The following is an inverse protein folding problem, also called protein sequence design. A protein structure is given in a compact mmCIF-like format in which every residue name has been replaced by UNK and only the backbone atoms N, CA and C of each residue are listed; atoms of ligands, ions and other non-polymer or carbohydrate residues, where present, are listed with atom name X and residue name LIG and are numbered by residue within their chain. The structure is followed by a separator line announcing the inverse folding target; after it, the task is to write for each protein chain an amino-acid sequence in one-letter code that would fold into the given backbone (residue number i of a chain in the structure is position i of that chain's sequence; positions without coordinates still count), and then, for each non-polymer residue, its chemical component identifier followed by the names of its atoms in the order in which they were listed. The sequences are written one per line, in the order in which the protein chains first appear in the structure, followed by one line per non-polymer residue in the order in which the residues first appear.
data_IF_663889058909
#
_entry.id   IF_663889058909
#
_cell.length_a   1.000
_cell.length_b   1.000
_cell.length_c   1.000
_cell.angle_alpha   90.00
_cell.angle_beta   90.00
_cell.angle_gamma   90.00
#
_symmetry.space_group_name_H-M   'P 1'
#
loop_
_entity.id
_entity.type
_entity.pdbx_description
1 polymer ?
#
# COMPACT_ATOMS: atom_id res chain seq x y z
N UNK A 1 2.90 -16.69 -29.42
CA UNK A 1 2.06 -16.63 -30.52
C UNK A 1 0.69 -15.63 -30.61
N UNK A 2 -0.05 -14.94 -29.10
CA UNK A 2 -0.46 -14.11 -29.93
C UNK A 2 0.06 -12.57 -29.24
N UNK A 3 0.90 -12.16 -29.31
CA UNK A 3 1.88 -10.54 -28.88
C UNK A 3 1.66 -9.68 -29.85
N UNK A 4 1.22 -9.79 -31.40
CA UNK A 4 1.15 -8.95 -31.99
C UNK A 4 -0.52 -8.89 -32.94
N UNK A 5 -0.92 -10.25 -32.45
CA UNK A 5 -2.74 -9.59 -33.18
C UNK A 5 -3.07 -8.63 -32.73
N UNK A 6 -3.22 -7.70 -33.83
CA UNK A 6 -4.22 -6.91 -33.97
C UNK A 6 -5.82 -6.74 -33.04
N UNK A 7 -6.21 -8.44 -32.97
CA UNK A 7 -7.44 -8.50 -31.92
C UNK A 7 -6.95 -8.39 -31.05
N UNK A 8 -6.06 -9.35 -31.01
CA UNK A 8 -5.62 -9.41 -29.39
C UNK A 8 -5.58 -8.23 -28.61
N UNK A 9 -5.02 -7.25 -29.39
CA UNK A 9 -4.49 -5.73 -28.69
C UNK A 9 -5.79 -5.23 -28.09
N UNK A 10 -6.46 -5.60 -29.19
CA UNK A 10 -8.43 -4.79 -29.59
C UNK A 10 -8.65 -5.50 -27.90
N UNK A 11 -8.92 -6.74 -27.92
CA UNK A 11 -9.49 -7.50 -26.89
C UNK A 11 -9.05 -6.79 -25.87
N UNK A 12 -7.59 -7.17 -25.37
CA UNK A 12 -7.10 -7.09 -24.22
C UNK A 12 -7.37 -5.54 -23.50
N UNK A 13 -7.45 -4.52 -24.82
CA UNK A 13 -8.15 -2.76 -24.21
C UNK A 13 -9.47 -2.88 -24.31
N UNK A 14 -10.45 -3.74 -24.82
CA UNK A 14 -11.79 -3.76 -24.21
C UNK A 14 -12.27 -4.02 -22.62
N UNK A 15 -11.19 -5.94 -22.45
CA UNK A 15 -11.28 -6.14 -20.92
C UNK A 15 -10.55 -4.77 -20.14
N UNK A 16 -9.61 -4.13 -21.02
CA UNK A 16 -9.07 -3.32 -19.63
C UNK A 16 -10.18 -2.15 -19.24
N UNK A 17 -10.85 -1.81 -20.47
CA UNK A 17 -11.41 -0.63 -20.22
C UNK A 17 -12.78 -0.70 -19.90
N UNK A 18 -13.26 -2.00 -19.90
CA UNK A 18 -14.71 -2.28 -19.17
C UNK A 18 -14.50 -2.86 -17.67
N UNK A 19 -13.28 -3.47 -17.41
CA UNK A 19 -12.50 -3.96 -16.11
C UNK A 19 -12.46 -2.48 -15.48
N UNK A 20 -11.67 -1.81 -15.70
CA UNK A 20 -11.26 -0.59 -15.45
C UNK A 20 -12.86 0.27 -14.48
N UNK A 21 -13.79 0.64 -15.97
CA UNK A 21 -15.13 1.00 -15.82
C UNK A 21 -15.95 0.65 -14.54
N UNK A 22 -15.96 -0.78 -14.28
CA UNK A 22 -16.70 -1.25 -13.31
C UNK A 22 -16.14 -1.44 -11.90
N UNK A 23 -14.76 -1.33 -11.95
CA UNK A 23 -14.04 -0.92 -10.53
C UNK A 23 -14.64 0.11 -10.50
N UNK A 24 -14.01 1.52 -11.00
CA UNK A 24 -14.12 2.65 -10.65
C UNK A 24 -15.55 3.10 -10.42
N UNK A 25 -17.00 2.16 -10.93
CA UNK A 25 -18.05 2.37 -10.25
C UNK A 25 -18.60 1.93 -9.02
N UNK A 26 -17.55 0.63 -8.73
CA UNK A 26 -18.21 -0.02 -7.23
C UNK A 26 -17.51 0.92 -6.43
N UNK A 27 -16.04 0.98 -6.69
CA UNK A 27 -15.73 2.29 -5.75
C UNK A 27 -15.88 3.96 -5.31
N UNK A 28 -16.66 3.97 -6.42
CA UNK A 28 -17.22 5.65 -6.43
C UNK A 28 -18.63 5.04 -5.83
N UNK A 29 -19.56 4.14 -5.98
CA UNK A 29 -20.66 3.70 -5.24
C UNK A 29 -20.16 3.76 -3.60
N UNK A 30 -19.31 2.71 -3.20
CA UNK A 30 -18.64 2.63 -2.12
C UNK A 30 -18.62 4.22 -1.27
N UNK A 31 -17.31 5.01 -1.88
CA UNK A 31 -17.13 6.17 -1.34
C UNK A 31 -18.06 7.01 -1.05
N UNK A 32 -19.16 7.43 -2.30
CA UNK A 32 -20.24 8.20 -2.01
C UNK A 32 -21.25 7.94 -1.08
N UNK A 33 -21.52 6.36 -0.74
CA UNK A 33 -22.33 5.97 0.12
C UNK A 33 -21.89 6.49 1.46
N UNK A 34 -20.51 6.17 2.05
CA UNK A 34 -19.93 6.52 2.60
C UNK A 34 -19.39 7.72 3.11
N UNK A 35 -19.43 9.02 1.97
CA UNK A 35 -19.51 10.13 2.25
C UNK A 35 -20.76 10.99 2.47
N UNK A 36 -22.03 10.13 2.02
CA UNK A 36 -23.14 11.09 2.01
C UNK A 36 -23.87 9.87 3.25
N UNK A 37 -23.52 9.10 3.71
CA UNK A 37 -24.49 8.08 4.65
C UNK A 37 -23.54 7.75 5.75
N UNK A 38 -22.76 8.53 6.57
CA UNK A 38 -21.96 8.13 7.55
C UNK A 38 -22.30 6.76 8.54
N UNK A 39 -23.66 7.09 9.08
CA UNK A 39 -24.34 6.61 9.75
C UNK A 39 -24.27 5.37 9.66
N UNK A 40 -24.74 5.26 8.45
CA UNK A 40 -25.26 3.31 8.20
C UNK A 40 -23.68 2.74 7.60
N UNK A 41 -22.75 3.67 6.90
CA UNK A 41 -22.06 3.47 6.08
C UNK A 41 -20.42 3.95 6.92
N UNK A 42 -20.21 3.26 7.99
CA UNK A 42 -18.82 3.86 8.54
C UNK A 42 -17.85 3.83 8.16
N UNK A 43 -17.16 5.36 8.04
CA UNK A 43 -15.41 5.23 7.59
C UNK A 43 -15.24 6.24 8.14
N UNK A 44 -14.12 6.69 8.08
CA UNK A 44 -12.88 7.84 8.32
C UNK A 44 -13.36 9.26 7.55
N UNK A 45 -14.15 9.14 6.34
CA UNK A 45 -14.60 10.01 5.53
C UNK A 45 -15.22 11.30 6.09
N UNK A 46 -15.97 10.93 6.95
CA UNK A 46 -16.89 12.43 7.52
C UNK A 46 -15.87 13.67 8.26
N UNK A 47 -15.16 13.10 8.86
CA UNK A 47 -13.69 14.05 9.77
C UNK A 47 -13.07 14.65 8.43
N UNK A 48 -12.75 13.90 7.30
CA UNK A 48 -12.41 14.05 6.07
C UNK A 48 -13.05 15.61 5.32
N UNK A 49 -13.92 14.97 5.24
CA UNK A 49 -14.71 16.25 4.49
C UNK A 49 -14.84 17.54 5.29
N UNK A 50 -15.11 17.32 6.18
CA UNK A 50 -14.89 18.00 7.93
C UNK A 50 -13.55 18.73 7.80
N UNK A 51 -12.56 18.66 7.36
CA UNK A 51 -10.98 19.15 7.57
C UNK A 51 -11.26 19.80 6.21
N UNK A 52 -11.80 19.05 4.99
CA UNK A 52 -11.63 20.05 3.60
C UNK A 52 -12.32 20.90 3.45
N UNK A 53 -13.30 21.10 4.39
CA UNK A 53 -14.18 22.32 4.52
C UNK A 53 -13.96 23.48 5.75
N UNK A 54 -12.69 22.93 5.78
CA UNK A 54 -12.02 23.66 7.21
C UNK A 54 -12.76 23.94 8.80
N UNK A 55 -13.98 22.81 8.82
CA UNK A 55 -14.90 22.69 9.97
C UNK A 55 -13.52 21.77 10.75
N UNK A 56 -13.68 23.00 12.07
CA UNK A 56 -12.68 21.80 13.60
C UNK A 56 -12.65 20.81 13.43
N UNK A 57 -12.16 19.92 13.72
CA UNK A 57 -12.29 18.16 14.13
C UNK A 57 -11.31 18.08 15.55
N UNK A 58 -11.66 17.18 15.99
CA UNK A 58 -10.57 16.34 16.73
C UNK A 58 -8.79 16.02 16.77
N UNK A 59 -8.96 15.63 14.68
CA UNK A 59 -8.26 15.73 14.34
C UNK A 59 -6.94 16.35 13.59
N UNK A 60 -6.18 16.41 13.37
CA UNK A 60 -5.16 17.00 12.25
C UNK A 60 -4.56 16.59 11.50
N UNK A 61 -5.22 16.99 10.06
CA UNK A 61 -4.41 15.99 9.14
C UNK A 61 -3.55 16.80 8.14
N UNK A 62 -2.14 17.00 8.60
CA UNK A 62 -1.42 17.61 8.23
C UNK A 62 -0.45 17.52 6.89
N UNK A 63 -1.17 16.71 5.92
CA UNK A 63 -1.04 15.69 4.43
C UNK A 63 -2.34 16.32 3.67
N UNK A 64 -2.00 17.65 2.66
CA UNK A 64 -2.99 18.04 2.04
C UNK A 64 -3.63 17.86 0.73
N UNK A 65 -2.58 16.99 0.89
CA UNK A 65 -2.76 16.39 -1.09
C UNK A 65 -4.69 15.76 -1.76
N UNK A 66 -4.69 14.99 -0.65
CA UNK A 66 -6.46 14.88 -0.99
C UNK A 66 -6.90 15.85 -0.76
N UNK A 67 -7.10 16.38 0.87
CA UNK A 67 -8.14 17.63 0.92
C UNK A 67 -8.10 19.17 -0.23
N UNK A 68 -6.80 18.83 -0.38
CA UNK A 68 -6.79 20.63 -1.62
C UNK A 68 -7.21 19.72 -2.95
N UNK A 69 -7.11 18.60 -3.34
CA UNK A 69 -7.80 18.15 -4.87
C UNK A 69 -9.54 18.25 -4.24
N UNK A 70 -9.94 18.09 -3.22
CA UNK A 70 -11.48 17.77 -3.25
C UNK A 70 -11.79 19.34 -3.09
N UNK A 71 -11.23 20.11 -2.27
CA UNK A 71 -11.84 21.23 -1.82
C UNK A 71 -11.42 22.06 -3.84
N UNK A 72 -11.07 21.71 -3.99
CA UNK A 72 -10.91 22.34 -5.62
C UNK A 72 -11.85 21.87 -6.60
N UNK A 73 -12.36 20.61 -6.15
CA UNK A 73 -13.50 19.77 -7.05
C UNK A 73 -14.89 21.32 -6.29
N UNK A 74 -14.87 20.61 -4.94
CA UNK A 74 -15.96 21.62 -4.01
C UNK A 74 -16.68 22.95 -4.56
N UNK A 75 -15.45 23.27 -5.18
CA UNK A 75 -15.85 24.83 -5.88
C UNK A 75 -17.06 24.73 -7.02
N UNK A 76 -17.53 23.47 -7.25
CA UNK A 76 -17.96 23.33 -8.53
C UNK A 76 -19.45 21.86 -8.38
N UNK A 77 -19.09 21.47 -7.83
CA UNK A 77 -20.01 20.18 -6.68
C UNK A 77 -20.21 19.83 -5.16
N UNK A 78 -20.79 19.44 -4.44
CA UNK A 78 -21.17 19.31 -3.24
C UNK A 78 -20.03 18.44 -2.16
N UNK A 79 -20.20 18.70 -1.15
CA UNK A 79 -18.72 18.30 -0.73
C UNK A 79 -18.74 16.74 -0.49
N UNK A 80 -19.75 15.56 -0.54
CA UNK A 80 -19.32 14.39 -0.30
C UNK A 80 -19.06 14.07 -2.02
N UNK A 81 -19.86 14.58 -2.73
CA UNK A 81 -19.52 14.08 -4.19
C UNK A 81 -17.77 14.55 -4.66
N UNK A 82 -16.89 15.80 -3.96
CA UNK A 82 -16.14 15.83 -4.52
C UNK A 82 -15.22 15.44 -3.82
N UNK A 83 -15.14 14.86 -2.37
CA UNK A 83 -14.48 14.07 -2.21
C UNK A 83 -14.62 12.46 -2.08
N UNK A 84 -15.63 12.02 -2.77
CA UNK A 84 -15.71 10.77 -3.25
C UNK A 84 -15.15 10.58 -4.81
N UNK A 85 -15.46 11.48 -6.06
CA UNK A 85 -14.16 11.75 -7.16
C UNK A 85 -13.45 11.79 -6.91
N UNK A 86 -12.58 12.53 -5.69
CA UNK A 86 -11.29 12.50 -5.42
C UNK A 86 -10.40 11.33 -5.05
N UNK A 87 -11.03 10.97 -4.26
CA UNK A 87 -10.63 8.93 -3.71
C UNK A 87 -11.04 8.41 -4.82
N UNK A 88 -11.98 8.12 -5.83
CA UNK A 88 -12.13 7.43 -6.84
C UNK A 88 -10.97 7.39 -7.55
N UNK A 89 -10.97 8.84 -8.12
CA UNK A 89 -9.96 9.30 -8.99
C UNK A 89 -8.03 9.09 -8.84
N UNK A 90 -7.68 9.43 -7.46
CA UNK A 90 -6.59 8.34 -7.18
C UNK A 90 -6.62 7.32 -7.16
N UNK A 91 -7.48 6.49 -6.48
CA UNK A 91 -7.59 5.04 -6.90
C UNK A 91 -7.39 4.54 -8.68
N UNK A 92 -8.38 5.30 -9.13
CA UNK A 92 -8.13 4.82 -10.50
C UNK A 92 -6.22 5.00 -11.21
N UNK A 93 -5.84 6.06 -10.71
CA UNK A 93 -4.12 6.20 -11.00
C UNK A 93 -3.58 4.81 -10.54
N UNK A 94 -4.15 4.42 -9.24
CA UNK A 94 -3.54 3.25 -8.76
C UNK A 94 -3.72 1.92 -9.29
N UNK A 95 -4.80 1.84 -9.89
CA UNK A 95 -5.18 0.75 -10.61
C UNK A 95 -4.20 0.61 -12.54
N UNK A 96 -4.37 2.03 -13.09
CA UNK A 96 -3.53 2.07 -14.16
C UNK A 96 -1.92 1.90 -14.16
N UNK A 97 -1.56 2.28 -12.98
CA UNK A 97 0.02 2.09 -12.43
C UNK A 97 0.40 0.70 -12.39
N UNK A 98 -0.21 0.15 -11.28
CA UNK A 98 -0.45 -1.31 -10.83
C UNK A 98 -0.35 -2.01 -12.67
N UNK A 99 -1.16 -2.47 -13.29
CA UNK A 99 -1.77 -2.93 -14.60
C UNK A 99 -0.69 -2.39 -15.44
N UNK A 100 0.02 -1.38 -15.41
CA UNK A 100 1.46 -0.82 -16.23
C UNK A 100 2.70 -1.99 -16.00
N UNK A 101 2.52 -1.98 -14.48
CA UNK A 101 3.71 -2.92 -13.69
C UNK A 101 3.74 -4.21 -14.18
N UNK A 102 2.84 -4.75 -13.97
CA UNK A 102 1.65 -6.57 -14.32
C UNK A 102 2.22 -6.30 -15.94
N UNK A 103 1.91 -5.53 -16.65
CA UNK A 103 2.09 -5.95 -18.02
C UNK A 103 3.50 -5.80 -18.65
N UNK A 104 4.60 -4.48 -18.11
CA UNK A 104 5.76 -5.01 -18.17
C UNK A 104 6.65 -6.35 -17.81
N UNK A 105 6.36 -6.81 -16.56
CA UNK A 105 6.62 -8.14 -16.51
C UNK A 105 6.28 -8.95 -17.03
N UNK A 106 5.06 -9.34 -17.53
CA UNK A 106 4.44 -10.47 -17.73
C UNK A 106 4.75 -10.36 -19.29
N UNK A 107 4.29 -9.38 -19.96
CA UNK A 107 3.88 -9.11 -21.29
C UNK A 107 2.26 -9.52 -21.83
N UNK A 108 1.75 -9.81 -20.46
CA UNK A 108 0.23 -10.37 -20.92
C UNK A 108 -0.65 -9.60 -20.91
N UNK A 109 -1.63 -8.80 -21.58
CA UNK A 109 -2.19 -7.63 -20.60
C UNK A 109 -3.49 -8.28 -20.24
N UNK A 110 -4.06 -9.40 -20.84
CA UNK A 110 -5.37 -10.00 -19.69
C UNK A 110 -4.76 -10.45 -18.33
N UNK A 111 -3.59 -11.11 -18.11
CA UNK A 111 -3.19 -11.81 -16.65
C UNK A 111 -2.86 -9.95 -15.81
N UNK A 112 -2.42 -9.00 -16.61
CA UNK A 112 -1.94 -8.11 -15.82
C UNK A 112 -3.54 -7.22 -15.34
N UNK A 113 -4.31 -7.28 -16.03
CA UNK A 113 -5.72 -6.94 -15.82
C UNK A 113 -6.52 -7.51 -15.20
N UNK A 114 -6.19 -8.68 -14.58
CA UNK A 114 -6.96 -9.68 -13.58
C UNK A 114 -6.19 -9.54 -12.24
N UNK A 115 -4.92 -9.60 -12.54
CA UNK A 115 -4.05 -9.07 -11.61
C UNK A 115 -4.20 -8.05 -10.40
N UNK A 116 -4.18 -6.93 -11.81
CA UNK A 116 -4.71 -5.74 -10.92
C UNK A 116 -5.76 -6.07 -10.48
N UNK A 117 -6.83 -6.31 -10.79
CA UNK A 117 -8.32 -6.34 -9.85
C UNK A 117 -7.98 -7.03 -8.72
N UNK A 118 -7.36 -8.09 -8.60
CA UNK A 118 -6.97 -8.89 -7.84
C UNK A 118 -6.29 -8.70 -6.65
N UNK A 119 -5.54 -7.65 -6.86
CA UNK A 119 -4.79 -6.64 -6.06
C UNK A 119 -5.81 -5.89 -5.21
N UNK A 120 -6.66 -5.00 -5.93
CA UNK A 120 -7.51 -3.91 -5.04
C UNK A 120 -8.84 -4.74 -4.17
N UNK A 121 -9.13 -6.30 -4.90
CA UNK A 121 -10.36 -6.39 -4.22
C UNK A 121 -10.10 -7.63 -3.41
N UNK A 122 -9.09 -8.40 -3.05
CA UNK A 122 -7.95 -9.37 -2.07
C UNK A 122 -8.41 -8.27 -0.56
N UNK A 123 -8.70 -9.29 0.20
CA UNK A 123 -8.64 -9.01 1.86
C UNK A 123 -8.64 -9.98 2.84
N UNK A 124 -8.40 -9.75 3.93
CA UNK A 124 -8.17 -10.92 5.05
C UNK A 124 -9.14 -11.84 4.73
N UNK A 125 -8.71 -13.60 4.78
CA UNK A 125 -8.98 -14.20 5.22
C UNK A 125 -9.94 -14.54 6.85
N UNK A 126 -11.05 -14.44 6.15
CA UNK A 126 -11.65 -14.50 7.70
C UNK A 126 -13.38 -15.50 7.74
N UNK A 127 -13.42 -15.91 9.04
CA UNK A 127 -14.82 -17.03 9.08
C UNK A 127 -14.67 -16.52 10.80
N UNK A 128 -15.85 -16.05 10.70
CA UNK A 128 -16.64 -16.42 12.00
C UNK A 128 -16.30 -17.45 13.46
N UNK A 129 -15.61 -18.73 12.81
CA UNK A 129 -15.36 -19.67 13.46
C UNK A 129 -13.82 -19.14 13.70
N UNK A 130 -12.96 -18.28 13.49
CA UNK A 130 -12.20 -18.20 13.91
C UNK A 130 -11.82 -17.18 15.01
N UNK A 131 -12.94 -16.92 15.65
CA UNK A 131 -13.30 -16.36 17.17
C UNK A 131 -13.28 -17.30 18.14
N UNK A 132 -13.12 -18.41 18.07
CA UNK A 132 -13.17 -19.48 18.89
C UNK A 132 -11.63 -19.83 18.92
N UNK A 133 -10.55 -19.17 18.34
CA UNK A 133 -9.19 -19.18 18.41
C UNK A 133 -8.25 -17.83 18.23
N UNK A 134 -8.87 -17.04 18.61
CA UNK A 134 -8.91 -15.52 19.15
C UNK A 134 -8.84 -14.42 18.38
N UNK A 135 -9.74 -15.16 17.11
CA UNK A 135 -9.84 -13.71 15.98
C UNK A 135 -11.40 -12.80 16.20
N UNK A 136 -11.35 -11.73 16.92
CA UNK A 136 -12.73 -11.59 17.16
C UNK A 136 -13.39 -10.59 16.11
N UNK A 137 -12.77 -9.83 15.61
CA UNK A 137 -12.92 -8.54 14.47
C UNK A 137 -12.46 -9.31 12.92
N UNK A 138 -13.53 -8.58 12.40
CA UNK A 138 -12.96 -8.98 10.63
C UNK A 138 -11.63 -8.29 10.26
N UNK A 139 -11.72 -7.34 10.52
CA UNK A 139 -10.34 -6.37 10.31
C UNK A 139 -9.76 -5.97 11.19
N UNK A 140 -10.66 -5.38 11.99
CA UNK A 140 -9.01 -4.77 13.35
C UNK A 140 -8.18 -5.92 14.17
N UNK A 141 -7.11 -5.74 13.82
CA UNK A 141 -6.40 -6.69 14.36
C UNK A 141 -6.02 -7.75 13.18
N UNK A 142 -6.43 -8.25 12.37
CA UNK A 142 -6.07 -9.01 11.48
C UNK A 142 -5.72 -7.94 10.30
N UNK A 143 -6.51 -7.29 9.69
CA UNK A 143 -6.01 -6.11 8.92
C UNK A 143 -6.23 -6.58 7.72
N UNK A 144 -6.49 -5.75 6.36
CA UNK A 144 -6.07 -6.11 5.39
C UNK A 144 -5.58 -4.85 4.39
N UNK A 145 -5.04 -5.29 3.56
CA UNK A 145 -4.14 -4.06 2.08
C UNK A 145 -4.93 -3.43 1.44
N UNK A 146 -6.42 -3.81 1.55
CA UNK A 146 -8.07 -3.34 1.44
C UNK A 146 -8.76 -2.43 2.57
N UNK A 147 -8.36 -1.49 2.87
CA UNK A 147 -9.17 -0.93 4.18
C UNK A 147 -9.81 0.35 3.47
N UNK A 148 -10.92 0.02 2.78
CA UNK A 148 -11.97 0.74 2.17
C UNK A 148 -12.42 2.04 2.92
N UNK A 149 -13.08 1.42 4.27
CA UNK A 149 -13.20 2.56 4.87
C UNK A 149 -12.55 3.88 5.08
N UNK A 150 -10.76 3.61 5.14
CA UNK A 150 -10.39 4.88 5.17
C UNK A 150 -9.87 5.49 3.69
N UNK A 151 -10.20 6.26 3.22
CA UNK A 151 -9.92 7.31 2.07
C UNK A 151 -8.93 8.09 1.75
N UNK A 152 -7.93 8.16 2.89
CA UNK A 152 -6.51 8.94 2.58
C UNK A 152 -5.42 7.78 2.64
N UNK A 153 -5.89 6.48 3.08
CA UNK A 153 -5.18 5.16 2.48
C UNK A 153 -5.36 5.09 0.98
N UNK A 154 -7.00 5.30 0.44
CA UNK A 154 -7.46 4.74 -0.79
C UNK A 154 -6.78 5.95 -2.00
N UNK A 155 -6.25 7.10 -0.92
CA UNK A 155 -5.91 8.15 -2.15
C UNK A 155 -4.37 8.21 -1.90
N UNK A 156 -3.15 7.37 -1.12
CA UNK A 156 -2.12 7.06 -1.13
C UNK A 156 -1.53 6.29 -2.11
N UNK A 157 -2.66 5.01 -2.25
CA UNK A 157 -2.11 3.93 -3.15
C UNK A 157 -1.46 4.21 -4.26
N UNK A 158 -1.57 4.98 -5.45
CA UNK A 158 -1.03 5.75 -6.63
C UNK A 158 0.55 5.66 -6.47
N UNK A 159 0.76 6.97 -5.01
CA UNK A 159 1.97 7.27 -4.67
C UNK A 159 2.57 6.26 -4.07
N UNK A 160 2.10 5.35 -3.32
CA UNK A 160 2.88 4.14 -2.60
C UNK A 160 3.94 3.22 -3.66
N UNK A 161 2.21 3.02 -4.73
CA UNK A 161 3.07 1.99 -6.08
C UNK A 161 4.39 2.44 -6.77
N UNK A 162 4.08 4.06 -6.95
CA UNK A 162 5.09 4.92 -7.45
C UNK A 162 6.92 4.87 -6.84
N UNK A 163 6.60 5.47 -5.54
CA UNK A 163 7.44 5.18 -4.58
C UNK A 163 8.23 3.92 -4.53
N UNK A 164 7.53 2.94 -4.55
CA UNK A 164 7.91 1.67 -4.12
C UNK A 164 8.68 0.86 -5.59
N UNK A 165 8.17 0.85 -6.77
CA UNK A 165 8.78 0.59 -7.94
C UNK A 165 9.70 1.49 -7.92
N UNK A 166 9.97 2.61 -8.36
CA UNK A 166 11.28 3.76 -8.34
C UNK A 166 12.24 3.84 -6.95
N UNK A 167 11.87 3.46 -5.85
CA UNK A 167 12.47 3.22 -4.49
C UNK A 167 13.37 1.91 -4.86
N UNK A 168 12.76 0.90 -5.04
CA UNK A 168 13.64 -0.94 -5.45
C UNK A 168 14.43 -0.05 -6.67
N UNK A 169 14.52 0.83 -7.38
CA UNK A 169 15.52 0.85 -8.70
C UNK A 169 16.32 2.05 -7.60
N UNK A 170 15.91 2.54 -6.81
CA UNK A 170 17.00 3.58 -6.74
C UNK A 170 18.00 2.62 -5.26
N UNK A 171 17.34 1.83 -4.45
CA UNK A 171 17.99 0.69 -3.71
C UNK A 171 19.31 -0.24 -4.60
N UNK A 172 18.89 -0.53 -6.06
CA UNK A 172 19.59 -1.31 -6.46
C UNK A 172 20.65 -0.44 -7.20
N UNK A 173 20.39 0.32 -7.69
CA UNK A 173 21.79 1.13 -8.45
C UNK A 173 22.59 2.65 -7.86
N UNK A 174 21.98 3.08 -6.88
CA UNK A 174 22.74 4.50 -6.45
C UNK A 174 24.20 4.18 -6.77
N UNK A 175 24.54 2.72 -6.33
CA UNK A 175 26.24 3.28 -6.07
C UNK A 175 27.23 3.38 -6.99
N UNK A 176 26.55 2.72 -8.15
CA UNK A 176 26.86 2.64 -9.80
C UNK A 176 26.22 4.13 -10.46
N UNK A 177 25.19 4.25 -10.08
CA UNK A 177 24.70 5.31 -10.96
C UNK A 177 25.41 7.04 -10.40
N UNK A 178 25.84 7.17 -9.27
CA UNK A 178 26.69 8.30 -8.34
C UNK A 178 28.05 7.76 -8.73
N UNK A 179 28.82 6.68 -9.04
CA UNK A 179 29.78 6.58 -9.20
C UNK A 179 31.27 8.01 -9.50
N UNK A 180 30.60 8.34 -10.68
CA UNK A 180 31.66 9.67 -10.85
C UNK A 180 31.09 10.70 -10.51
N UNK A 181 30.19 11.06 -9.44
CA UNK A 181 30.17 12.21 -8.53
C UNK A 181 29.25 13.26 -8.74
N UNK A 182 28.35 13.18 -10.08
CA UNK A 182 27.62 14.19 -10.76
C UNK A 182 26.42 14.79 -10.57
N UNK A 183 26.53 15.99 -10.63
CA UNK A 183 25.35 16.48 -9.73
C UNK A 183 23.90 16.40 -10.03
N UNK A 184 23.16 15.83 -9.04
CA UNK A 184 21.45 15.44 -9.64
C UNK A 184 21.07 16.14 -10.20
N UNK A 185 20.87 15.81 -11.67
CA UNK A 185 20.29 16.29 -13.11
C UNK A 185 18.78 15.69 -13.59
N UNK A 186 18.19 16.42 -14.01
CA UNK A 186 16.70 15.21 -14.62
C UNK A 186 17.39 14.62 -15.73
N UNK A 187 18.32 15.01 -16.64
CA UNK A 187 18.66 14.53 -17.32
C UNK A 187 19.03 12.96 -17.21
N UNK A 188 20.23 13.02 -15.35
CA UNK A 188 20.53 12.03 -15.92
C UNK A 188 20.14 10.87 -14.68
N UNK A 189 19.61 11.96 -13.85
CA UNK A 189 18.80 11.13 -12.36
C UNK A 189 17.28 10.98 -12.46
N UNK A 190 16.89 10.96 -13.54
CA UNK A 190 15.24 10.97 -13.96
C UNK A 190 14.47 9.97 -12.73
N UNK A 191 14.84 8.80 -12.56
CA UNK A 191 14.45 7.85 -11.69
C UNK A 191 14.32 8.19 -10.29
N UNK A 192 15.53 9.06 -9.60
CA UNK A 192 15.39 9.25 -8.39
C UNK A 192 14.80 10.66 -8.61
N UNK A 193 14.50 11.53 -9.38
CA UNK A 193 13.97 12.54 -8.92
C UNK A 193 12.51 11.80 -8.93
N UNK A 194 12.00 11.37 -9.60
CA UNK A 194 10.33 10.81 -9.62
C UNK A 194 10.12 9.59 -8.48
N UNK A 195 11.23 9.21 -8.11
CA UNK A 195 11.29 8.57 -6.77
C UNK A 195 11.08 9.52 -5.55
N UNK A 196 12.06 10.79 -5.59
CA UNK A 196 11.30 12.09 -5.03
C UNK A 196 10.09 12.37 -4.62
N UNK A 197 9.34 12.73 -5.80
CA UNK A 197 8.43 13.20 -6.18
C UNK A 197 7.63 12.24 -5.36
N UNK A 198 7.32 11.28 -6.12
CA UNK A 198 6.40 10.12 -5.45
C UNK A 198 6.58 9.65 -3.64
N UNK A 199 7.39 9.90 -3.12
CA UNK A 199 8.17 9.78 -1.56
C UNK A 199 7.24 11.09 -1.13
N UNK A 200 7.29 12.12 -1.63
CA UNK A 200 6.81 13.67 -1.24
C UNK A 200 5.56 13.12 -1.31
N UNK A 201 5.08 12.87 -2.29
CA UNK A 201 3.75 13.15 -2.44
C UNK A 201 2.74 11.72 -1.73
N UNK A 202 3.51 10.69 -1.40
CA UNK A 202 2.73 9.88 -0.98
C UNK A 202 2.66 10.28 1.13
N UNK A 203 3.66 10.91 1.26
CA UNK A 203 3.73 11.87 2.65
C UNK A 203 2.88 12.55 2.62
N UNK A 204 2.82 13.63 1.81
CA UNK A 204 2.14 14.42 1.50
C UNK A 204 0.64 13.99 1.60
N UNK A 205 -0.20 12.80 1.33
CA UNK A 205 -1.48 12.44 1.17
C UNK A 205 -1.85 11.13 2.54
N UNK A 206 -0.90 10.81 2.81
CA UNK A 206 -1.09 10.28 4.51
C UNK A 206 0.84 9.46 4.57
N UNK A 207 1.19 9.63 5.66
CA UNK A 207 2.70 9.42 5.82
C UNK A 207 2.88 7.79 6.35
N UNK A 208 2.26 7.00 6.22
CA UNK A 208 1.98 5.77 6.64
C UNK A 208 3.34 5.00 6.13
N UNK A 209 3.13 5.13 4.58
CA UNK A 209 3.97 4.18 4.21
C UNK A 209 5.75 5.02 4.13
N UNK A 210 6.05 5.81 4.27
CA UNK A 210 6.91 6.96 4.50
C UNK A 210 7.76 6.01 5.45
N UNK A 211 7.35 5.70 6.72
CA UNK A 211 7.90 5.72 7.99
C UNK A 211 8.71 3.76 7.67
N UNK A 212 7.67 3.11 7.52
CA UNK A 212 8.68 1.83 6.98
C UNK A 212 9.36 1.51 5.90
N UNK A 213 9.15 2.34 4.90
CA UNK A 213 10.39 2.81 3.67
C UNK A 213 11.88 3.28 4.09
N UNK A 214 11.44 4.62 4.50
CA UNK A 214 13.04 5.36 4.99
C UNK A 214 13.50 4.18 6.45
N UNK A 215 12.64 3.44 7.17
CA UNK A 215 13.97 2.55 8.22
C UNK A 215 14.25 1.04 7.35
N UNK A 216 14.07 1.34 6.57
CA UNK A 216 14.02 -0.28 5.36
C UNK A 216 15.81 0.36 4.41
N UNK A 217 15.48 2.04 3.78
CA UNK A 217 16.14 2.60 3.04
C UNK A 217 17.38 2.44 4.02
N UNK A 218 17.07 3.72 5.25
CA UNK A 218 18.25 3.92 6.04
C UNK A 218 18.91 2.86 6.89
N UNK A 219 18.19 1.57 7.55
CA UNK A 219 19.24 0.89 7.62
C UNK A 219 19.60 0.07 6.49
N UNK A 220 19.64 -0.59 5.11
CA UNK A 220 20.26 -0.90 4.40
C UNK A 220 21.68 -0.36 3.92
N UNK A 221 21.04 0.98 3.73
CA UNK A 221 22.47 2.40 3.07
C UNK A 221 23.07 2.43 3.61
N UNK A 222 23.00 2.42 5.64
CA UNK A 222 23.96 2.25 6.80
C UNK A 222 24.63 0.88 6.86
N UNK A 223 24.18 0.10 6.25
CA UNK A 223 25.10 -1.84 6.50
C UNK A 223 26.00 -1.93 5.27
N UNK A 224 25.01 -1.25 4.09
CA UNK A 224 26.22 -1.24 2.88
C UNK A 224 27.22 0.12 2.55
N UNK A 225 26.93 1.06 3.77
CA UNK A 225 28.30 1.81 4.23
C UNK A 225 29.37 1.54 4.97
N UNK A 226 28.88 0.85 5.96
CA UNK A 226 29.91 0.10 6.57
C UNK A 226 30.65 -1.11 6.48
N UNK A 227 30.00 -1.68 5.32
CA UNK A 227 30.18 -3.22 4.71
C UNK A 227 31.40 -2.84 3.80
N UNK A 228 31.56 -1.27 2.90
CA UNK A 228 32.09 -1.05 1.81
C UNK A 228 33.48 -0.10 2.44
N UNK A 229 33.01 0.23 3.76
CA UNK A 229 34.10 1.00 4.76
C UNK A 229 33.93 2.80 4.38
N UNK A 230 33.27 2.84 4.44
CA UNK A 230 32.52 4.27 3.45
C UNK A 230 32.90 4.74 2.37
N UNK A 231 33.28 3.55 1.44
CA UNK A 231 33.80 4.31 -0.07
C UNK A 231 32.89 4.84 -0.65
N UNK A 232 31.66 3.74 -0.46
CA UNK A 232 30.23 4.73 -1.22
C UNK A 232 29.47 5.82 -0.46
N UNK A 233 30.05 6.51 0.01
CA UNK A 233 29.56 7.69 1.23
C UNK A 233 29.35 8.52 0.52
N UNK A 234 29.23 8.91 -0.84
CA UNK A 234 28.82 9.95 -1.47
C UNK A 234 27.67 9.67 -2.13
N UNK A 235 27.86 7.96 -2.89
CA UNK A 235 26.42 7.64 -3.20
C UNK A 235 25.48 7.50 -2.42
N UNK A 236 25.79 7.58 -1.02
CA UNK A 236 24.56 7.36 -0.14
C UNK A 236 24.03 8.51 0.25
N UNK A 237 25.02 9.62 0.05
CA UNK A 237 24.65 10.92 0.65
C UNK A 237 23.51 11.79 -0.63
N UNK A 238 24.10 11.19 -2.05
CA UNK A 238 23.09 11.40 -2.90
C UNK A 238 21.98 10.59 -2.99
N UNK A 239 21.69 9.60 -2.60
CA UNK A 239 20.58 9.01 -2.41
C UNK A 239 19.99 9.34 -1.49
N UNK A 240 20.28 9.98 -0.07
CA UNK A 240 19.87 10.71 1.41
C UNK A 240 19.03 12.34 0.92
N UNK A 241 20.14 12.44 -0.01
CA UNK A 241 19.32 13.96 -0.72
C UNK A 241 18.00 13.75 -1.60
N UNK A 242 17.69 12.58 -1.68
CA UNK A 242 16.12 12.35 -2.87
C UNK A 242 15.41 12.49 -1.58
N UNK A 243 15.66 12.25 -0.26
CA UNK A 243 14.42 12.44 0.26
C UNK A 243 14.43 13.71 1.31
N UNK A 244 15.12 14.20 0.99
CA UNK A 244 14.82 15.83 2.23
C UNK A 244 13.92 16.90 2.19
N UNK A 245 12.75 16.81 0.33
CA UNK A 245 11.68 17.22 0.31
C UNK A 245 11.10 16.23 1.27
N UNK A 246 10.98 14.92 1.66
CA UNK A 246 9.95 14.20 2.36
C UNK A 246 10.31 14.69 4.35
N UNK A 247 11.88 14.37 3.98
CA UNK A 247 11.84 14.97 5.59
C UNK A 247 11.47 16.46 5.75
N UNK A 248 11.53 16.83 5.35
CA UNK A 248 10.99 18.12 5.42
C UNK A 248 9.52 18.50 5.90
N UNK A 249 8.94 17.66 5.05
CA UNK A 249 7.62 17.40 5.27
C UNK A 249 7.15 16.94 6.29
N UNK A 250 7.85 15.40 7.24
CA UNK A 250 7.65 14.86 7.56
C UNK A 250 8.02 15.75 9.30
N UNK A 251 9.14 16.51 8.98
CA UNK A 251 9.31 17.51 10.41
C UNK A 251 8.06 18.30 10.65
N UNK A 252 7.26 18.70 9.70
CA UNK A 252 6.36 19.68 9.50
C UNK A 252 5.27 19.03 10.38
N UNK A 253 4.82 17.69 9.64
CA UNK A 253 3.75 17.11 10.14
C UNK A 253 4.01 16.54 11.46
N UNK A 254 4.87 15.71 11.89
CA UNK A 254 5.47 15.65 13.37
C UNK A 254 5.44 16.52 14.38
N UNK A 255 5.95 17.71 13.73
CA UNK A 255 6.15 19.04 14.92
C UNK A 255 5.48 18.80 16.49
N UNK A 256 3.99 18.88 15.66
CA UNK A 256 3.30 19.27 16.42
C UNK A 256 2.35 17.65 17.86
N UNK A 257 3.09 16.48 16.76
CA UNK A 257 3.24 15.43 17.49
C UNK A 257 3.94 15.01 18.82
N UNK A 258 5.21 15.40 18.55
CA UNK A 258 6.07 15.25 19.26
C UNK A 258 6.30 16.27 20.30
N UNK A 259 5.84 17.79 20.66
CA UNK A 259 5.75 19.26 21.12
C UNK A 259 4.40 19.09 21.85
N UNK A 260 4.03 19.17 23.46
CA UNK A 260 3.10 19.67 23.86
C UNK A 260 2.18 18.42 24.65
N UNK A 261 1.54 18.99 25.61
CA UNK A 261 -0.19 18.30 26.09
C UNK A 261 -1.14 17.92 25.17
N UNK A 262 -1.64 16.96 25.18
CA UNK A 262 -2.83 16.76 24.67
C UNK A 262 -4.15 17.75 24.89
N UNK A 263 -4.75 17.71 23.71
CA UNK A 263 -6.18 19.01 24.24
C UNK A 263 -6.88 18.19 25.46
N UNK A 264 -6.65 17.21 26.05
CA UNK A 264 -6.97 16.61 27.30
C UNK A 264 -6.04 16.52 28.67
N UNK A 265 -4.76 17.31 28.09
CA UNK A 265 -3.74 16.88 29.36
C UNK A 265 -3.04 15.97 29.28
N UNK A 266 -2.86 15.13 28.29
CA UNK A 266 -2.32 13.77 28.27
C UNK A 266 -1.13 13.30 27.47
N UNK A 267 -0.31 12.95 28.13
CA UNK A 267 1.21 12.76 27.08
C UNK A 267 1.30 12.25 25.81
N UNK A 268 1.98 13.09 25.47
CA UNK A 268 1.87 12.56 23.62
C UNK A 268 3.47 12.58 23.71
N UNK A 269 3.02 11.63 22.50
CA UNK A 269 4.92 11.02 22.28
C UNK A 269 4.31 9.67 21.43
N UNK A 270 5.12 8.92 21.06
CA UNK A 270 5.29 7.52 20.76
C UNK A 270 5.94 6.63 21.87
N UNK A 271 5.13 5.63 22.55
CA UNK A 271 5.54 4.75 23.06
C UNK A 271 6.47 3.25 22.17
N UNK A 272 7.21 2.53 23.43
CA UNK A 272 7.80 1.22 23.08
C UNK A 272 7.45 0.25 24.09
N UNK A 273 6.62 -0.50 23.25
CA UNK A 273 5.94 -1.67 23.83
C UNK A 273 5.44 -2.80 23.50
N UNK A 274 5.66 -4.20 23.37
CA UNK A 274 5.37 -5.15 22.85
C UNK A 274 4.11 -5.75 22.33
N UNK A 275 3.49 -5.37 21.21
CA UNK A 275 2.32 -6.33 21.45
C UNK A 275 1.22 -5.11 21.46
N UNK A 276 1.61 -4.23 22.40
CA UNK A 276 0.69 -3.37 23.61
C UNK A 276 -0.75 -3.13 22.76
N UNK A 277 -0.89 -2.69 21.53
CA UNK A 277 -2.54 -2.26 20.94
C UNK A 277 -2.49 -3.37 20.80
N UNK A 278 -1.68 -3.92 20.04
CA UNK A 278 -2.31 -5.00 18.52
C UNK A 278 -2.95 -6.28 19.48
N UNK A 279 -2.63 -6.66 20.86
CA UNK A 279 -3.59 -7.68 21.46
C UNK A 279 -4.51 -7.34 22.18
N UNK A 280 -5.46 -6.20 21.85
CA UNK A 280 -6.46 -5.66 22.16
C UNK A 280 -7.58 -6.07 21.68
N UNK A 281 -7.00 -6.42 19.69
CA UNK A 281 -7.96 -6.76 19.21
C UNK A 281 -7.40 -8.49 18.59
N UNK A 282 -6.64 -8.95 19.25
CA UNK A 282 -6.11 -10.33 18.61
C UNK A 282 -5.88 -11.06 19.84
N UNK A 283 -6.17 -12.19 20.15
CA UNK A 283 -5.47 -12.65 21.38
C UNK A 283 -4.57 -13.51 20.54
N UNK A 284 -4.85 -14.13 18.94
CA UNK A 284 -3.42 -14.88 18.54
C UNK A 284 -3.33 -14.30 17.53
N UNK A 285 -2.31 -13.50 18.09
CA UNK A 285 -1.54 -12.64 16.57
C UNK A 285 -1.20 -13.22 15.50
N UNK A 286 0.14 -14.94 15.81
CA UNK A 286 0.51 -15.37 14.38
C UNK A 286 -0.30 -15.67 13.31
N UNK A 287 -1.80 -15.94 13.91
CA UNK A 287 -2.57 -16.57 13.47
C UNK A 287 -3.17 -14.78 12.34
N UNK A 288 -3.08 -14.28 12.85
CA UNK A 288 -3.74 -12.98 12.58
C UNK A 288 -3.28 -12.43 11.40
N UNK A 289 -1.89 -12.64 11.24
CA UNK A 289 -0.56 -12.47 10.37
C UNK A 289 -0.72 -13.15 9.31
N UNK A 290 -0.99 -14.22 9.50
CA UNK A 290 -1.16 -15.34 8.60
C UNK A 290 -2.34 -15.27 7.50
N UNK A 291 -3.72 -14.92 8.33
CA UNK A 291 -5.24 -14.58 7.57
C UNK A 291 -4.68 -13.29 7.26
N UNK A 292 -3.94 -12.50 7.37
CA UNK A 292 -3.70 -11.01 6.43
C UNK A 292 -2.88 -11.25 5.29
N UNK A 293 -1.91 -12.05 5.59
CA UNK A 293 -0.44 -12.25 4.54
C UNK A 293 -0.51 -13.65 4.24
N UNK A 294 -1.33 -14.33 3.92
CA UNK A 294 -1.63 -16.00 3.91
C UNK A 294 -0.57 -15.66 2.19
N UNK A 295 -1.88 -15.60 1.16
CA UNK A 295 -1.08 -15.65 -0.03
C UNK A 295 0.34 -15.04 -0.34
N UNK A 296 0.65 -13.68 0.00
CA UNK A 296 1.95 -13.77 -0.37
C UNK A 296 2.99 -14.57 0.49
N UNK A 297 2.75 -15.41 2.04
CA UNK A 297 3.51 -16.21 2.46
C UNK A 297 3.87 -17.31 1.83
N UNK A 298 2.42 -17.88 1.32
CA UNK A 298 2.73 -18.96 0.28
C UNK A 298 3.77 -18.97 -0.87
N UNK A 299 3.74 -17.70 -1.53
CA UNK A 299 4.32 -17.41 -2.67
C UNK A 299 6.23 -17.17 -1.96
N UNK A 300 5.87 -16.71 -1.47
CA UNK A 300 7.40 -16.67 -0.48
C UNK A 300 7.66 -18.09 -0.10
N UNK A 301 7.44 -18.95 0.29
CA UNK A 301 7.61 -20.55 0.54
C UNK A 301 8.13 -20.97 -0.78
N UNK A 302 7.62 -20.99 -1.78
CA UNK A 302 8.08 -21.50 -3.09
C UNK A 302 9.00 -20.54 -3.94
N UNK A 303 8.99 -19.08 -3.69
CA UNK A 303 10.12 -18.03 -3.98
C UNK A 303 11.16 -17.44 -3.08
N UNK A 304 11.53 -18.75 -1.93
CA UNK A 304 12.77 -18.30 -1.31
C UNK A 304 13.98 -17.54 -1.62
N UNK A 305 14.25 -18.10 -2.69
CA UNK A 305 15.42 -17.47 -3.57
C UNK A 305 15.44 -16.50 -4.28
N UNK A 306 14.54 -15.77 -4.60
CA UNK A 306 13.78 -14.12 -5.02
C UNK A 306 13.92 -13.19 -4.02
N UNK A 307 13.91 -13.67 -2.31
CA UNK A 307 14.40 -12.94 -2.00
C UNK A 307 16.14 -12.33 -1.77
N UNK A 308 16.84 -13.15 -2.93
CA UNK A 308 17.98 -12.95 -2.97
C UNK A 308 18.51 -12.74 -4.21
N UNK A 309 17.91 -13.33 -5.51
CA UNK A 309 17.73 -12.43 -6.97
C UNK A 309 17.03 -11.50 -7.51
N UNK A 310 15.76 -11.61 -6.76
CA UNK A 310 15.28 -10.15 -6.73
C UNK A 310 15.03 -9.22 -5.95
N UNK A 311 15.93 -8.39 -6.33
CA UNK A 311 15.79 -6.91 -5.38
C UNK A 311 14.58 -6.21 -5.35
N UNK A 312 13.50 -6.24 -5.53
CA UNK A 312 11.93 -5.64 -5.72
C UNK A 312 11.73 -6.52 -4.91
N UNK A 313 11.19 -7.84 -4.75
CA UNK A 313 10.36 -8.84 -4.00
C UNK A 313 11.37 -8.67 -2.61
N UNK A 314 12.43 -8.67 -2.47
CA UNK A 314 13.29 -8.41 -1.62
C UNK A 314 12.89 -7.23 -0.79
N UNK A 315 12.74 -5.35 -1.49
CA UNK A 315 12.53 -4.52 -0.80
C UNK A 315 10.91 -4.96 -0.14
N UNK A 316 10.40 -4.98 -1.33
CA UNK A 316 8.93 -5.12 -0.46
C UNK A 316 8.98 -5.60 0.98
N UNK A 317 9.44 -7.21 0.81
CA UNK A 317 9.41 -8.02 2.45
C UNK A 317 10.13 -7.13 3.17
N UNK A 318 11.16 -6.52 3.07
CA UNK A 318 12.00 -5.69 4.23
C UNK A 318 10.53 -4.45 4.26
N UNK A 319 10.31 -3.99 3.72
CA UNK A 319 9.13 -2.86 4.03
C UNK A 319 8.13 -3.37 4.82
N UNK A 320 7.40 -5.00 4.35
CA UNK A 320 6.26 -5.58 4.70
C UNK A 320 6.99 -5.70 6.31
N UNK A 321 8.02 -6.28 6.70
CA UNK A 321 8.72 -6.15 7.97
C UNK A 321 9.05 -5.35 9.19
N UNK A 322 9.47 -4.19 8.06
CA UNK A 322 9.72 -3.01 8.97
C UNK A 322 8.08 -2.51 9.58
N UNK A 323 7.23 -2.08 8.53
CA UNK A 323 5.75 -2.12 9.27
C UNK A 323 5.39 -2.83 10.40
N UNK A 324 4.92 -4.34 9.68
CA UNK A 324 4.91 -5.44 10.87
C UNK A 324 5.63 -4.91 12.34
N UNK A 325 6.85 -4.48 12.24
CA UNK A 325 7.76 -4.68 13.63
C UNK A 325 7.26 -2.99 13.91
N UNK A 326 7.35 -1.96 13.71
CA UNK A 326 6.56 -0.60 14.01
C UNK A 326 5.32 -0.86 14.57
N UNK A 327 4.28 -1.78 13.95
CA UNK A 327 3.02 -2.22 14.16
C UNK A 327 3.26 -3.24 15.53
N UNK A 328 4.09 -3.84 15.64
CA UNK A 328 4.22 -4.71 16.80
C UNK A 328 5.14 -4.07 18.39
N UNK A 329 5.68 -2.73 17.90
CA UNK A 329 6.64 -2.58 18.81
C UNK A 329 6.45 -1.04 19.23
N UNK A 330 5.43 -0.29 18.00
CA UNK A 330 5.56 1.24 18.93
C UNK A 330 4.16 1.54 18.93
N UNK A 331 3.56 2.45 19.79
CA UNK A 331 2.05 3.09 19.48
C UNK A 331 2.04 4.69 19.60
N UNK A 332 1.22 5.19 19.47
CA UNK A 332 1.11 6.79 20.04
C UNK A 332 0.64 6.83 21.71
N UNK A 333 1.18 7.49 22.35
CA UNK A 333 0.57 7.29 23.80
C UNK A 333 -0.73 8.95 24.02
N UNK A 334 -1.10 8.47 25.00
CA UNK A 334 -2.86 9.31 24.81
C UNK A 334 -3.74 8.38 24.41
N UNK A 335 -4.99 9.46 23.90
CA UNK A 335 -6.12 9.11 23.31
C UNK A 335 -6.24 8.13 22.07
N UNK A 336 -5.11 8.65 21.60
CA UNK A 336 -4.29 8.03 20.34
C UNK A 336 -3.89 6.86 20.29
N UNK A 337 -3.98 6.54 21.00
CA UNK A 337 -2.72 4.60 21.75
C UNK A 337 -3.94 3.80 20.79
N UNK A 338 -5.41 3.48 20.83
CA UNK A 338 -6.07 2.74 20.34
C UNK A 338 -6.31 2.77 18.87
N UNK A 339 -6.27 4.01 18.51
CA UNK A 339 -6.35 3.85 16.69
C UNK A 339 -5.55 3.42 16.40
N UNK A 340 -4.23 2.88 16.71
CA UNK A 340 -3.31 1.63 16.60
C UNK A 340 -2.34 2.51 15.05
N UNK A 341 -2.48 3.96 15.05
CA UNK A 341 -2.12 4.06 13.96
C UNK A 341 -0.49 4.07 13.57
N UNK A 342 -0.01 3.16 13.83
CA UNK A 342 1.38 2.64 13.24
C UNK A 342 1.28 1.04 12.79
N UNK A 343 0.07 0.52 13.00
CA UNK A 343 -0.55 -0.53 12.10
C UNK A 343 -0.68 -0.24 10.55
N UNK A 344 -1.17 1.54 10.14
CA UNK A 344 -1.03 1.89 8.83
C UNK A 344 -0.12 1.52 8.32
N UNK A 345 1.43 1.67 8.49
CA UNK A 345 2.56 1.07 7.97
C UNK A 345 2.43 -0.53 7.66
N UNK A 346 2.07 -1.01 8.60
CA UNK A 346 1.96 -2.70 8.13
C UNK A 346 0.87 -2.55 6.59
N UNK A 347 -0.34 -1.84 7.50
CA UNK A 347 -1.04 -2.51 6.03
C UNK A 347 -0.46 -1.72 5.01
N UNK A 348 0.24 -0.80 4.43
CA UNK A 348 0.97 0.04 3.58
C UNK A 348 1.58 -1.53 3.09
N UNK A 349 2.63 -1.61 3.82
CA UNK A 349 3.66 -3.09 3.73
C UNK A 349 2.73 -4.72 3.31
N UNK A 350 2.13 -4.63 3.49
CA UNK A 350 0.59 -5.98 3.28
C UNK A 350 0.22 -5.67 1.82
N UNK A 351 0.04 -4.43 1.06
CA UNK A 351 -0.06 -3.76 -0.01
C UNK A 351 1.37 -3.94 -0.78
N UNK A 352 2.09 -4.34 -0.64
CA UNK A 352 3.27 -4.06 -1.39
C UNK A 352 3.90 -5.63 -1.65
N UNK A 353 3.67 -6.05 0.01
CA UNK A 353 3.84 -7.81 -0.34
C UNK A 353 3.00 -8.57 -1.07
N UNK A 354 1.48 -8.11 -1.40
CA UNK A 354 0.91 -8.60 -2.27
C UNK A 354 0.77 -8.53 -3.47
N UNK A 355 1.40 -6.95 -3.68
CA UNK A 355 1.63 -6.73 -4.95
C UNK A 355 3.12 -7.16 -5.51
N UNK A 356 4.16 -7.88 -5.15
CA UNK A 356 5.31 -8.49 -5.68
C UNK A 356 4.62 -10.06 -5.87
N UNK A 357 3.98 -10.66 -4.64
CA UNK A 357 3.75 -11.71 -4.58
C UNK A 357 2.86 -12.04 -5.98
N UNK A 358 1.94 -11.07 -6.29
CA UNK A 358 0.71 -11.17 -7.55
C UNK A 358 2.42 -11.25 -8.65
N UNK A 359 3.02 -10.28 -8.96
CA UNK A 359 4.06 -9.87 -10.19
C UNK A 359 5.01 -11.37 -9.82
N UNK A 360 5.06 -11.59 -9.07
CA UNK A 360 5.88 -13.54 -9.48
C UNK A 360 5.00 -14.86 -9.42
N UNK A 361 3.69 -14.93 -9.21
CA UNK A 361 2.42 -15.92 -9.56
C UNK A 361 2.19 -15.01 -11.24
N UNK A 362 2.24 -14.22 -11.61
CA UNK A 362 1.96 -13.74 -13.01
C UNK A 362 3.44 -14.42 -13.72
N UNK A 363 4.57 -14.23 -13.39
CA UNK A 363 5.66 -15.15 -14.02
C UNK A 363 5.72 -16.14 -13.94
N UNK A 364 5.45 -17.26 -12.89
CA UNK A 364 4.99 -18.80 -12.94
C UNK A 364 3.62 -18.90 -13.93
N UNK A 365 3.01 -17.88 -13.84
CA UNK A 365 1.89 -18.36 -14.68
C UNK A 365 1.89 -18.64 -16.14
N UNK A 366 3.26 -17.69 -16.40
CA UNK A 366 3.46 -17.04 -18.02
C UNK A 366 4.63 -18.14 -18.47
N UNK A 367 5.47 -18.82 -17.29
CA UNK A 367 6.45 -19.61 -17.03
C UNK A 367 5.47 -21.40 -17.88
N UNK A 368 4.05 -21.60 -16.98
CA UNK A 368 3.47 -22.31 -17.10
C UNK A 368 2.41 -22.90 -18.72
N UNK A 369 2.87 -21.82 -19.26
CA UNK A 369 2.24 -21.51 -20.57
C UNK A 369 2.85 -21.52 -21.58
N UNK A 370 4.55 -21.42 -21.29
CA UNK A 370 5.25 -21.37 -22.28
C UNK A 370 5.82 -22.95 -22.08
N UNK A 371 6.12 -23.62 -21.36
CA UNK A 371 6.78 -24.75 -21.53
C UNK A 371 6.04 -25.91 -22.21
N UNK A 372 4.49 -26.29 -22.74
CA UNK A 372 4.27 -26.91 -23.98
C UNK A 372 2.56 -26.76 -23.77
N UNK A 373 1.98 -27.67 -24.74
CA UNK A 373 0.95 -26.93 -25.30
C UNK A 373 -0.22 -27.82 -24.21
N UNK A 374 -0.05 -28.49 -23.10
CA UNK A 374 -0.48 -29.50 -22.70
C UNK A 374 -0.24 -28.58 -20.90
N UNK A 375 -0.97 -27.68 -20.46
CA UNK A 375 -1.00 -26.86 -19.00
C UNK A 375 -0.67 -27.92 -18.53
N UNK A 376 0.29 -28.31 -17.86
CA UNK A 376 0.81 -29.17 -16.72
C UNK A 376 0.51 -28.42 -15.45
N UNK A 377 -0.38 -29.12 -14.70
CA UNK A 377 -0.63 -28.45 -13.05
C UNK A 377 0.53 -28.81 -12.24
N UNK A 378 0.85 -27.23 -12.29
CA UNK A 378 2.02 -27.14 -11.33
C UNK A 378 1.72 -27.46 -9.82
N UNK A 379 1.99 -28.23 -9.04
CA UNK A 379 1.41 -27.80 -7.37
C UNK A 379 2.05 -26.56 -6.80
N UNK A 380 2.80 -25.95 -6.81
CA UNK A 380 3.25 -24.71 -6.98
C UNK A 380 2.10 -23.93 -7.42
N UNK A 381 1.61 -23.59 -8.27
CA UNK A 381 1.18 -22.39 -8.99
C UNK A 381 -0.42 -23.06 -7.91
N UNK A 382 -1.02 -23.86 -8.45
CA UNK A 382 -2.13 -24.65 -7.71
C UNK A 382 -2.17 -24.02 -6.27
N UNK A 383 -1.06 -23.89 -5.33
CA UNK A 383 -1.23 -23.67 -3.69
C UNK A 383 -1.09 -22.11 -4.11
N UNK A 384 -0.38 -21.28 -4.93
CA UNK A 384 -0.53 -20.42 -4.99
C UNK A 384 -2.12 -19.44 -5.00
N UNK A 385 -2.54 -20.03 -6.12
CA UNK A 385 -3.79 -19.81 -6.78
C UNK A 385 -4.95 -19.95 -5.81
N UNK A 386 -5.04 -21.36 -5.11
CA UNK A 386 -5.70 -21.37 -4.16
C UNK A 386 -5.97 -20.16 -3.02
N UNK A 387 -4.56 -20.28 -2.58
CA UNK A 387 -4.35 -18.84 -1.63
C UNK A 387 -5.11 -17.28 -2.08
N UNK A 388 -4.73 -17.37 -3.08
CA UNK A 388 -5.10 -16.18 -4.06
C UNK A 388 -6.32 -16.04 -3.91
N UNK A 389 -6.91 -17.09 -4.38
CA UNK A 389 -8.71 -16.72 -4.35
C UNK A 389 -9.42 -17.26 -2.85
N UNK A 390 -8.93 -17.45 -1.86
CA UNK A 390 -9.21 -17.60 -0.80
C UNK A 390 -9.33 -15.73 -0.25
N UNK A 391 -8.43 -15.51 -0.29
CA UNK A 391 -8.58 -13.76 -0.24
C UNK A 391 -9.27 -13.00 -1.01
N UNK A 392 -9.18 -13.61 -2.39
CA UNK A 392 -10.41 -12.56 -3.21
C UNK A 392 -12.02 -13.15 -3.30
N UNK A 393 -12.05 -14.47 -2.64
CA UNK A 393 -13.13 -14.67 -2.37
C UNK A 393 -13.26 -13.45 -0.87
N UNK A 394 -13.07 -13.65 -0.07
CA UNK A 394 -12.89 -13.39 1.74
C UNK A 394 -13.37 -11.60 1.29
N UNK A 395 -12.53 -10.47 0.03
CA UNK A 395 -12.21 -9.43 -0.10
C UNK A 395 -13.38 -9.14 -0.61
N UNK A 396 -13.96 -9.65 -2.09
CA UNK A 396 -15.10 -9.59 -2.63
C UNK A 396 -16.43 -9.51 -1.71
N UNK A 397 -16.46 -10.21 -1.01
CA UNK A 397 -17.35 -10.82 -0.04
C UNK A 397 -17.46 -9.90 1.33
N UNK A 398 -16.41 -9.23 2.10
CA UNK A 398 -16.34 -8.13 2.91
C UNK A 398 -16.46 -6.83 1.83
N UNK A 399 -15.79 -6.16 0.65
CA UNK A 399 -16.31 -5.06 -0.30
C UNK A 399 -18.02 -4.89 -0.29
N UNK A 400 -18.47 -6.27 -0.73
CA UNK A 400 -20.04 -6.27 -0.81
C UNK A 400 -20.76 -6.04 0.86
N UNK A 401 -20.25 -6.59 1.80
CA UNK A 401 -20.37 -6.05 3.23
C UNK A 401 -20.60 -4.79 3.16
N UNK A 402 -19.70 -4.01 3.27
CA UNK A 402 -19.23 -2.93 3.04
C UNK A 402 -20.15 -1.87 2.09
N UNK A 403 -20.40 -2.53 1.21
CA UNK A 403 -21.48 -1.93 -0.16
C UNK A 403 -22.90 -1.57 0.51
N UNK A 404 -23.16 -2.96 1.56
CA UNK A 404 -24.53 -3.35 1.62
C UNK A 404 -24.79 -2.75 3.40
N UNK A 405 -23.82 -1.65 3.46
CA UNK A 405 -23.72 -0.88 5.43
C UNK A 405 -23.56 -1.82 6.23
N UNK A 406 -23.00 -2.93 6.35
CA UNK A 406 -22.07 -3.42 7.22
C UNK A 406 -20.69 -3.23 7.83
N UNK A 407 -20.49 -3.24 9.01
CA UNK A 407 -19.36 -2.61 9.61
C UNK A 407 -18.22 -3.35 8.73
N UNK A 408 -17.09 -2.38 8.81
CA UNK A 408 -15.68 -2.22 8.53
C UNK A 408 -15.28 -3.28 9.63
N UNK A 409 -15.43 -3.15 11.04
CA UNK A 409 -14.92 -3.77 12.47
C UNK A 409 -14.51 -5.45 11.71
#
# INVERSE_FOLDING_TARGET
MYRNDKKYKLFDLVIWIGTLFICTVLMFVLVYKQASNGEIYHSDIGAYIDEMLGIPTDYSFPYPIMFKTAALLNKFVWPSLAMSLTVTGFNILALIYTRISFRKKTNIGILATFSTVALFFCSMIYNPLFAKVGIYNRYVGVFTHNAWHNATYLASRPFIIGSFIYGAYTMLNYESDFEKAEILTFAKHKNYLIFSLFMFLVTMTKPAYTLPHMAVVGIVAIYRLLKMKFKNFRQTLCLALTYVPTLCVLLYQYAGVFTGTSSRGEDNGIGICLGKVWLNYVSNLPLAIILAAGFPIVVLLFHIKQLRESEQYRFGWQIYLAGLLMAFFLYEKGFRAMHFNFAWGYICGLFVVFFVSLEEWCIDIKEAYSEDERFKVNKKLVAETIALLLHLICGVCYFMSLLNGGDYL
#
